data_IF_087050589173
#
_entry.id   IF_087050589173
#
_cell.length_a   1.000
_cell.length_b   1.000
_cell.length_c   1.000
_cell.angle_alpha   90.00
_cell.angle_beta   90.00
_cell.angle_gamma   90.00
#
_symmetry.space_group_name_H-M   'P 1'
#
loop_
_entity.id
_entity.type
_entity.pdbx_description
1 polymer ?
#
# COMPACT_ATOMS: atom_id res chain seq x y z
N UNK A 1 -16.22 5.63 -1.78
CA UNK A 1 -15.16 4.09 -1.59
C UNK A 1 -15.37 4.52 -3.01
N UNK A 2 -13.58 3.88 -3.44
CA UNK A 2 -12.88 3.50 -4.34
C UNK A 2 -12.80 2.75 -4.93
N UNK A 3 -13.19 1.66 -5.72
CA UNK A 3 -12.74 -0.18 -6.51
C UNK A 3 -11.39 -0.30 -6.89
N UNK A 4 -11.43 -1.40 -7.11
CA UNK A 4 -10.04 -1.67 -8.10
C UNK A 4 -9.76 -1.05 -9.24
N UNK A 5 -10.84 -0.47 -9.79
CA UNK A 5 -10.71 -0.02 -11.42
C UNK A 5 -10.68 1.54 -10.63
N UNK A 6 -10.56 1.97 -10.10
CA UNK A 6 -10.63 3.74 -9.80
C UNK A 6 -9.55 3.74 -9.16
N UNK A 7 -9.06 2.41 -8.36
CA UNK A 7 -7.35 2.61 -7.93
C UNK A 7 -6.43 2.48 -9.07
N UNK A 8 -6.48 2.07 -10.50
CA UNK A 8 -5.85 1.26 -11.19
C UNK A 8 -5.70 3.06 -12.18
N UNK A 9 -6.73 3.73 -12.05
CA UNK A 9 -6.95 4.69 -12.60
C UNK A 9 -6.10 5.68 -12.04
N UNK A 10 -5.60 6.02 -10.87
CA UNK A 10 -4.70 6.51 -10.33
C UNK A 10 -2.79 5.94 -10.19
N UNK A 11 -3.05 4.65 -9.57
CA UNK A 11 -1.52 4.11 -9.38
C UNK A 11 -1.36 3.30 -10.68
N UNK A 12 0.36 3.47 -10.76
CA UNK A 12 0.82 1.87 -11.98
C UNK A 12 0.42 0.72 -11.92
N UNK A 13 0.21 0.54 -10.53
CA UNK A 13 0.51 -0.74 -10.33
C UNK A 13 -0.68 -2.00 -11.21
N UNK A 14 -0.30 -3.20 -11.63
CA UNK A 14 -1.43 -4.41 -12.01
C UNK A 14 -0.94 -5.36 -11.93
N UNK A 15 -2.36 -6.52 -12.13
CA UNK A 15 -1.87 -7.89 -11.84
C UNK A 15 -1.45 -8.27 -10.28
N UNK A 16 -0.56 -8.98 -10.86
CA UNK A 16 -0.27 -9.57 -9.31
C UNK A 16 0.46 -8.30 -8.19
N UNK A 17 1.05 -7.39 -8.50
CA UNK A 17 1.59 -6.59 -8.18
C UNK A 17 0.58 -5.32 -7.35
N UNK A 18 -0.68 -5.38 -8.02
CA UNK A 18 -1.70 -4.64 -7.21
C UNK A 18 -2.68 -5.07 -6.01
N UNK A 19 -1.89 -4.69 -4.72
CA UNK A 19 -1.87 -4.90 -3.39
C UNK A 19 -3.35 -4.02 -3.08
N UNK A 20 -3.92 -3.33 -3.04
CA UNK A 20 -5.03 -2.64 -2.69
C UNK A 20 -6.24 -3.27 -3.75
N UNK A 21 -7.31 -3.64 -2.68
CA UNK A 21 -8.58 -3.83 -3.31
C UNK A 21 -9.58 -2.42 -3.36
N UNK A 22 -9.11 -1.68 -2.10
CA UNK A 22 -10.36 -0.75 -2.37
C UNK A 22 -9.69 0.22 -2.10
N UNK A 23 -9.70 1.61 -1.88
CA UNK A 23 -9.46 2.92 -1.02
C UNK A 23 -10.87 3.56 -0.10
N UNK A 24 -11.08 3.34 1.01
CA UNK A 24 -12.43 2.94 1.59
C UNK A 24 -12.90 4.70 1.92
N UNK A 25 -11.97 5.44 2.48
CA UNK A 25 -11.86 7.03 2.66
C UNK A 25 -10.33 7.28 2.38
N UNK A 26 -10.35 8.26 2.08
CA UNK A 26 -9.19 9.53 1.85
C UNK A 26 -9.22 10.59 2.40
N UNK A 27 -8.76 11.21 2.66
CA UNK A 27 -8.68 13.19 3.24
C UNK A 27 -7.50 13.56 2.12
N UNK A 28 -6.94 14.81 2.32
CA UNK A 28 -5.84 15.08 1.95
C UNK A 28 -4.56 15.03 2.65
N UNK A 29 -4.83 14.40 3.89
CA UNK A 29 -3.33 13.62 4.57
C UNK A 29 -3.73 12.18 5.00
N UNK A 30 -4.68 11.57 4.77
CA UNK A 30 -4.84 10.40 5.12
C UNK A 30 -5.86 9.44 4.08
N UNK A 31 -5.06 8.26 3.85
CA UNK A 31 -6.26 7.46 3.59
C UNK A 31 -6.03 5.68 4.74
N UNK A 32 -7.32 5.11 3.89
CA UNK A 32 -7.44 3.69 4.29
C UNK A 32 -7.95 3.13 3.18
N UNK A 33 -6.83 1.86 2.90
CA UNK A 33 -7.05 1.08 2.05
C UNK A 33 -7.34 -0.55 2.57
N UNK A 34 -7.87 -1.43 1.83
CA UNK A 34 -8.06 -2.46 1.87
C UNK A 34 -7.68 -3.50 1.11
N UNK A 35 -7.06 -4.57 1.42
CA UNK A 35 -6.95 -5.78 0.56
C UNK A 35 -7.28 -7.24 1.52
N UNK A 36 -8.47 -7.51 0.77
CA UNK A 36 -8.72 -8.61 0.85
C UNK A 36 -7.57 -9.98 0.51
N UNK A 37 -7.46 -10.48 1.76
CA UNK A 37 -6.10 -11.37 1.54
C UNK A 37 -6.25 -12.89 0.61
N UNK A 38 -5.70 -13.45 -0.11
CA UNK A 38 -6.78 -14.40 -0.75
C UNK A 38 -6.01 -15.72 -1.02
N UNK A 39 -6.46 -17.05 -0.86
CA UNK A 39 -5.89 -18.19 -1.09
C UNK A 39 -4.87 -18.34 -2.34
N UNK A 40 -5.53 -17.75 -3.65
CA UNK A 40 -5.10 -17.76 -4.94
C UNK A 40 -3.80 -16.91 -4.88
N UNK A 41 -3.03 -16.08 -4.29
CA UNK A 41 -2.56 -15.28 -3.67
C UNK A 41 -1.09 -15.75 -4.79
N UNK A 42 -0.01 -15.00 -5.49
CA UNK A 42 1.30 -15.41 -6.18
C UNK A 42 1.96 -16.17 -5.26
N UNK A 43 1.94 -15.72 -4.11
CA UNK A 43 3.36 -15.64 -2.80
C UNK A 43 2.67 -17.59 -1.87
N UNK A 44 1.40 -17.38 -2.20
CA UNK A 44 1.06 -18.87 -1.61
C UNK A 44 1.79 -19.70 -1.53
N UNK A 45 1.86 -20.70 -2.22
CA UNK A 45 2.80 -21.81 -2.71
C UNK A 45 4.22 -21.55 -1.70
N UNK A 46 4.14 -21.04 -1.78
CA UNK A 46 6.28 -20.79 -1.49
C UNK A 46 5.94 -19.97 -0.19
N UNK A 47 5.54 -19.65 -0.08
CA UNK A 47 5.72 -19.02 1.38
C UNK A 47 4.54 -18.71 2.50
N UNK A 48 4.15 -19.69 3.01
CA UNK A 48 5.27 -21.63 2.96
C UNK A 48 4.57 -22.72 2.60
N UNK A 49 5.33 -23.57 1.53
CA UNK A 49 4.10 -24.56 1.65
C UNK A 49 3.41 -25.35 2.74
N UNK A 50 2.24 -25.60 2.16
CA UNK A 50 1.14 -25.95 3.38
C UNK A 50 0.76 -25.02 4.30
N UNK A 51 1.53 -23.51 4.39
CA UNK A 51 1.49 -22.66 5.62
C UNK A 51 1.22 -21.63 5.32
N UNK A 52 0.32 -20.54 3.84
CA UNK A 52 0.91 -19.69 3.68
C UNK A 52 0.22 -18.74 4.50
N UNK A 53 1.32 -17.83 4.77
CA UNK A 53 1.73 -16.24 5.11
C UNK A 53 2.07 -15.17 4.40
N UNK A 54 1.59 -14.00 4.03
CA UNK A 54 1.59 -13.29 3.48
C UNK A 54 2.94 -12.43 4.13
N UNK A 55 4.01 -12.13 3.06
CA UNK A 55 5.19 -11.78 3.45
C UNK A 55 5.07 -10.36 3.88
N UNK A 56 5.82 -9.86 4.98
CA UNK A 56 6.03 -8.85 5.91
C UNK A 56 6.53 -7.57 4.44
N UNK A 57 6.72 -8.15 3.68
CA UNK A 57 7.59 -6.70 2.70
C UNK A 57 6.35 -6.61 1.77
N UNK A 58 6.03 -7.35 1.40
CA UNK A 58 4.40 -7.07 0.63
C UNK A 58 3.03 -6.29 1.49
N UNK A 59 3.51 -6.49 2.82
CA UNK A 59 2.44 -5.65 3.64
C UNK A 59 2.86 -4.51 3.44
N UNK A 60 4.08 -4.16 3.65
CA UNK A 60 5.01 -3.03 3.25
C UNK A 60 4.39 -2.43 2.02
N UNK A 61 4.72 -3.10 1.01
CA UNK A 61 4.25 -2.93 -0.34
C UNK A 61 2.62 -2.04 -0.71
N UNK A 62 2.03 -2.91 -0.12
CA UNK A 62 0.48 -2.63 0.10
C UNK A 62 0.24 -1.38 0.71
N UNK A 63 0.66 -0.56 2.29
CA UNK A 63 0.74 0.28 2.39
C UNK A 63 0.93 1.59 1.74
N UNK A 64 2.43 1.22 0.60
CA UNK A 64 3.32 2.12 0.13
C UNK A 64 2.43 2.34 -1.10
N UNK A 65 1.32 1.32 -1.59
CA UNK A 65 0.53 1.43 -2.81
C UNK A 65 -0.61 2.46 -2.31
N UNK A 66 -1.42 2.46 -0.95
CA UNK A 66 -2.15 3.11 -0.39
C UNK A 66 -1.87 4.66 -0.51
N UNK A 67 -0.78 4.88 -0.40
CA UNK A 67 -0.20 6.19 0.13
C UNK A 67 0.24 6.61 -0.90
N UNK A 68 1.02 5.73 -2.17
CA UNK A 68 1.24 6.30 -3.72
C UNK A 68 -0.31 6.88 -4.27
N UNK A 69 -1.42 6.16 -4.04
CA UNK A 69 -2.79 6.56 -4.12
C UNK A 69 -3.26 8.31 -3.78
N UNK A 70 -2.68 8.23 -2.30
CA UNK A 70 -2.61 9.86 -1.71
C UNK A 70 -2.03 10.36 -2.55
N UNK A 71 -0.81 10.07 -2.74
CA UNK A 71 0.47 11.46 -2.66
C UNK A 71 -0.19 11.90 -4.25
N UNK A 72 -0.43 10.47 -5.18
CA UNK A 72 -0.60 11.07 -6.88
C UNK A 72 -2.06 12.25 -6.99
N UNK A 73 -2.81 11.55 -6.01
CA UNK A 73 -4.24 12.32 -5.99
C UNK A 73 -4.00 13.81 -5.36
N UNK A 74 -3.07 14.02 -4.72
CA UNK A 74 -2.52 15.50 -4.11
C UNK A 74 -1.96 16.30 -4.94
N UNK A 75 -1.06 15.51 -5.97
CA UNK A 75 -0.61 16.15 -6.74
C UNK A 75 -0.96 16.75 -7.98
N UNK A 76 -2.02 15.89 -8.05
CA UNK A 76 -3.28 15.74 -9.26
C UNK A 76 -2.21 15.20 -10.73
N UNK A 77 -1.88 13.93 -10.46
CA UNK A 77 -0.82 13.28 -11.40
C UNK A 77 -1.57 11.96 -11.20
N UNK A 78 -2.95 12.16 -11.23
CA UNK A 78 -3.63 10.71 -11.20
C UNK A 78 -4.06 9.97 -12.36
N UNK A 79 -3.19 9.74 -13.09
CA UNK A 79 -3.19 9.66 -14.87
C UNK A 79 -2.81 7.88 -14.86
N UNK A 80 -2.94 7.09 -13.33
CA UNK A 80 -2.55 6.07 -13.20
C UNK A 80 -1.17 5.37 -14.50
N UNK A 81 -0.29 6.28 -14.41
CA UNK A 81 0.98 6.23 -15.40
C UNK A 81 1.87 6.89 -14.40
N UNK A 82 2.02 7.77 -13.55
CA UNK A 82 2.85 8.18 -12.81
C UNK A 82 3.54 7.41 -11.83
N UNK A 83 5.04 7.24 -11.91
CA UNK A 83 5.15 6.28 -11.03
C UNK A 83 6.06 6.85 -9.44
N UNK A 84 5.72 5.62 -9.07
CA UNK A 84 6.08 6.05 -7.11
C UNK A 84 7.16 5.36 -6.60
N UNK A 85 8.07 5.12 -6.51
CA UNK A 85 9.35 4.02 -5.58
C UNK A 85 9.56 4.82 -4.81
N UNK A 86 10.30 4.06 -3.97
CA UNK A 86 10.57 4.05 -2.32
C UNK A 86 12.23 4.79 -2.75
N UNK A 87 12.42 5.75 -1.55
CA UNK A 87 13.79 6.16 -1.42
C UNK A 87 13.98 5.53 0.24
N UNK A 88 13.39 5.99 1.23
CA UNK A 88 14.02 5.27 2.67
C UNK A 88 12.55 4.36 2.94
N UNK A 89 12.79 3.39 4.15
CA UNK A 89 11.86 3.13 4.85
C UNK A 89 12.38 2.74 6.41
N UNK A 90 11.87 3.47 7.33
CA UNK A 90 12.70 2.83 8.74
C UNK A 90 11.67 2.67 9.62
N UNK A 91 12.17 2.81 10.62
CA UNK A 91 10.90 1.66 12.08
C UNK A 91 9.75 0.82 11.41
N UNK A 92 10.45 -0.20 10.97
CA UNK A 92 10.03 -1.35 10.26
C UNK A 92 9.37 -2.11 11.32
N UNK A 93 8.33 -2.98 12.03
CA UNK A 93 7.66 -3.55 12.47
C UNK A 93 6.98 -4.65 12.29
N UNK A 94 7.01 -5.61 12.22
CA UNK A 94 5.98 -6.65 12.16
C UNK A 94 5.38 -7.41 13.36
N UNK A 95 4.31 -7.71 13.48
CA UNK A 95 4.07 -8.18 15.09
C UNK A 95 2.91 -8.97 14.80
N UNK A 96 2.19 -9.21 13.75
CA UNK A 96 1.40 -10.77 13.40
C UNK A 96 1.05 -11.06 12.50
N UNK A 97 1.06 -12.55 11.98
CA UNK A 97 1.02 -12.75 10.60
C UNK A 97 -0.10 -12.51 10.12
N UNK A 98 -0.26 -12.52 8.66
CA UNK A 98 -1.59 -12.43 8.02
C UNK A 98 -2.06 -13.54 7.00
N UNK A 99 -2.72 -13.82 7.14
CA UNK A 99 -2.75 -15.09 6.44
C UNK A 99 -4.39 -15.01 5.06
N UNK A 100 -4.52 -15.49 4.52
CA UNK A 100 -5.48 -15.67 3.34
C UNK A 100 -6.46 -15.83 4.27
N UNK A 101 -7.74 -15.18 3.98
CA UNK A 101 -8.94 -15.09 4.68
C UNK A 101 -8.93 -13.30 5.48
N UNK A 102 -8.10 -12.65 5.55
CA UNK A 102 -7.78 -11.98 6.49
C UNK A 102 -8.18 -10.84 5.64
N UNK A 103 -8.61 -9.41 6.17
CA UNK A 103 -9.17 -8.92 5.63
C UNK A 103 -7.79 -7.52 6.48
N UNK A 104 -7.13 -6.83 5.49
CA UNK A 104 -5.64 -5.65 5.80
C UNK A 104 -6.39 -4.36 5.10
N UNK A 105 -6.03 -3.99 6.49
CA UNK A 105 -6.66 -2.26 6.68
C UNK A 105 -5.32 -1.60 6.54
N UNK A 106 -5.00 -0.73 5.89
CA UNK A 106 -3.86 0.19 4.93
C UNK A 106 -4.26 1.30 5.17
N UNK A 107 -3.50 1.81 6.60
CA UNK A 107 -3.87 2.86 7.38
C UNK A 107 -2.89 3.75 6.88
N UNK A 108 -2.60 4.55 5.86
CA UNK A 108 -1.44 5.53 5.99
C UNK A 108 -1.63 6.99 5.93
N UNK A 109 -0.62 7.82 6.71
CA UNK A 109 -0.58 9.22 6.97
C UNK A 109 0.34 10.24 6.60
N UNK A 110 0.14 11.16 5.81
CA UNK A 110 0.75 12.02 5.44
C UNK A 110 1.93 12.55 6.59
N UNK A 111 3.00 12.50 6.65
CA UNK A 111 4.04 13.57 7.95
C UNK A 111 4.51 14.43 7.04
N UNK A 112 4.97 14.64 6.28
CA UNK A 112 5.65 15.62 5.22
C UNK A 112 5.88 15.39 3.52
N UNK A 113 5.60 16.93 2.83
CA UNK A 113 6.12 16.61 1.42
C UNK A 113 6.71 17.96 1.59
N UNK A 114 7.69 17.30 0.32
CA UNK A 114 8.97 18.03 -0.22
C UNK A 114 8.87 18.33 -1.54
N UNK A 115 8.37 18.86 -2.51
CA UNK A 115 8.14 18.79 -3.97
C UNK A 115 7.60 17.58 -4.58
N UNK A 116 8.28 16.69 -4.95
CA UNK A 116 7.74 15.20 -5.15
C UNK A 116 7.79 14.45 -4.52
N UNK A 117 8.48 14.89 -3.32
CA UNK A 117 8.94 13.50 -2.05
C UNK A 117 7.61 13.70 -0.88
N UNK A 118 7.79 12.68 -0.87
CA UNK A 118 6.14 12.10 0.21
C UNK A 118 6.94 11.46 1.19
N UNK A 119 6.34 11.50 2.70
CA UNK A 119 6.89 10.85 3.52
C UNK A 119 5.36 10.63 4.40
N UNK A 120 5.70 9.21 4.25
CA UNK A 120 4.14 8.56 5.40
C UNK A 120 4.76 7.81 6.02
N UNK A 121 3.62 7.84 7.04
CA UNK A 121 3.66 6.75 8.39
C UNK A 121 2.37 5.95 8.27
N UNK A 122 2.55 4.53 7.96
CA UNK A 122 1.90 3.42 7.58
C UNK A 122 1.50 2.25 8.69
N UNK A 123 0.05 2.06 8.98
CA UNK A 123 -0.28 0.97 9.83
C UNK A 123 -0.87 -0.05 9.07
N UNK A 124 -0.39 -1.19 9.19
CA UNK A 124 -1.52 -2.29 8.35
C UNK A 124 -2.02 -3.15 9.78
N UNK A 125 -3.54 -2.98 10.09
CA UNK A 125 -4.51 -3.53 10.72
C UNK A 125 -5.10 -4.98 10.31
N UNK A 126 -5.70 -6.04 11.16
CA UNK A 126 -6.38 -6.95 10.51
C UNK A 126 -7.20 -7.07 12.17
N UNK A 127 -8.75 -7.28 11.85
CA UNK A 127 -9.32 -7.26 13.23
C UNK A 127 -9.08 -6.51 14.02
N UNK A 128 -9.10 -5.10 14.37
CA UNK A 128 -8.52 -4.04 14.82
C UNK A 128 -7.22 -4.56 15.55
N UNK A 129 -6.43 -5.54 15.32
CA UNK A 129 -4.80 -5.41 15.52
C UNK A 129 -3.69 -4.94 14.67
N UNK A 130 -3.12 -4.11 15.27
CA UNK A 130 -1.77 -3.79 14.46
C UNK A 130 -1.48 -5.12 13.80
N UNK A 131 -0.75 -5.26 12.63
CA UNK A 131 -0.24 -6.63 11.67
C UNK A 131 1.75 -6.05 11.65
N UNK A 132 1.38 -4.82 11.35
CA UNK A 132 2.37 -4.42 10.50
C UNK A 132 2.38 -2.55 10.77
N UNK A 133 3.65 -2.28 10.40
CA UNK A 133 4.00 -0.76 10.63
C UNK A 133 5.08 0.03 10.26
N UNK A 134 5.48 1.18 9.38
CA UNK A 134 6.52 1.85 8.77
C UNK A 134 6.27 2.82 8.65
N UNK A 135 7.89 3.82 9.08
CA UNK A 135 7.86 4.81 7.84
C UNK A 135 8.36 4.93 7.06
N UNK A 136 7.71 5.43 5.80
CA UNK A 136 8.67 5.37 4.39
C UNK A 136 8.43 6.49 3.79
N UNK A 137 9.47 6.98 2.77
CA UNK A 137 9.36 8.62 1.97
C UNK A 137 9.33 7.34 0.55
N UNK A 138 8.41 8.38 -0.73
CA UNK A 138 9.06 8.16 -1.92
C UNK A 138 8.73 9.08 -2.33
N UNK A 139 9.01 8.97 -3.62
CA UNK A 139 9.17 9.96 -4.52
C UNK A 139 8.20 9.79 -5.91
N UNK A 140 7.54 10.75 -6.31
CA UNK A 140 6.44 10.64 -7.07
C UNK A 140 7.46 11.33 -8.76
N UNK A 141 7.38 10.17 -9.67
CA UNK A 141 8.06 10.63 -10.57
C UNK A 141 7.18 10.68 -12.00
N UNK A 142 7.12 11.71 -12.96
CA UNK A 142 6.59 11.00 -14.34
C UNK A 142 6.76 10.87 -15.22
N UNK A 143 7.94 9.70 -14.79
CA UNK A 143 8.28 9.42 -16.13
C UNK A 143 8.85 9.91 -17.20
N UNK A 144 9.64 11.06 -16.90
CA UNK A 144 10.25 11.41 -18.26
C UNK A 144 11.73 11.22 -18.26
N UNK A 145 11.78 9.74 -18.16
CA UNK A 145 13.15 9.29 -18.64
C UNK A 145 12.52 7.81 -19.43
#
# INVERSE_FOLDING_TARGET
MIDAKGIEAVIPHRGNMRMVDEIREYTETSAVGIKYVRDDEFWCAGHFPGKPIMPGVLQIEALAQTACFLALKHLHMDDGKTLGYFTTMERIKFSHMVMPGDTLELHVELIMTKMRLYKFHGIAMVSGKKVAEATFTAVMDAGSK
#
